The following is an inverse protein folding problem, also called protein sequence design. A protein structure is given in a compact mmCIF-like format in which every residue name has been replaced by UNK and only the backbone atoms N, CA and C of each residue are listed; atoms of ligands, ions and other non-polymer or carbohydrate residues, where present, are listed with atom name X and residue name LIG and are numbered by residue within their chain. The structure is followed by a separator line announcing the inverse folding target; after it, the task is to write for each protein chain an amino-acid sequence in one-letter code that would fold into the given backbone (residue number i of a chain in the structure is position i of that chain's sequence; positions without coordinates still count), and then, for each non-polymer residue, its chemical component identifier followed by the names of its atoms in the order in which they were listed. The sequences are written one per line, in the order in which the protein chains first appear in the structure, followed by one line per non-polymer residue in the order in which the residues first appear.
data_IF_936242607344
#
_entry.id   IF_936242607344
#
_cell.length_a   1.000
_cell.length_b   1.000
_cell.length_c   1.000
_cell.angle_alpha   90.00
_cell.angle_beta   90.00
_cell.angle_gamma   90.00
#
_symmetry.space_group_name_H-M   'P 1'
#
loop_
_entity.id
_entity.type
_entity.pdbx_description
1 polymer ?
#
# COMPACT_ATOMS: atom_id res chain seq x y z
N UNK A 1 23.37 55.88 -4.96
CA UNK A 1 22.51 56.00 -4.10
C UNK A 1 21.53 55.70 -5.28
N UNK A 2 21.20 56.64 -5.64
CA UNK A 2 19.86 56.92 -7.38
C UNK A 2 20.27 55.75 -7.87
N UNK A 3 21.38 54.81 -8.91
CA UNK A 3 21.12 54.14 -9.56
C UNK A 3 20.84 52.79 -9.28
N UNK A 4 21.15 51.99 -8.25
CA UNK A 4 20.61 51.13 -7.01
C UNK A 4 19.19 51.60 -6.97
N UNK A 5 18.53 52.56 -6.79
CA UNK A 5 16.97 52.93 -6.30
C UNK A 5 16.14 52.18 -7.79
N UNK A 6 16.73 52.94 -8.56
CA UNK A 6 15.91 52.47 -10.02
C UNK A 6 16.45 51.72 -10.66
N UNK A 7 16.89 50.85 -10.29
CA UNK A 7 17.23 49.29 -10.41
C UNK A 7 16.54 48.54 -10.03
N UNK A 8 16.27 48.51 -8.70
CA UNK A 8 14.79 47.94 -7.94
C UNK A 8 14.16 48.01 -8.19
N UNK A 9 13.80 49.56 -8.40
CA UNK A 9 11.90 50.02 -8.94
C UNK A 9 12.00 49.19 -10.34
N UNK A 10 12.51 49.02 -11.35
CA UNK A 10 12.61 48.21 -12.38
C UNK A 10 12.25 47.10 -12.37
N UNK A 11 13.42 46.16 -11.65
CA UNK A 11 13.11 44.76 -11.43
C UNK A 11 11.79 44.35 -10.36
N UNK A 12 10.90 45.53 -9.91
CA UNK A 12 10.17 45.37 -9.11
C UNK A 12 8.47 45.35 -10.14
N UNK A 13 8.88 46.43 -10.95
CA UNK A 13 8.37 46.63 -11.98
C UNK A 13 7.91 45.69 -13.06
N UNK A 14 8.85 45.60 -13.48
CA UNK A 14 9.02 43.52 -14.24
C UNK A 14 8.46 42.64 -13.35
N UNK A 15 8.79 42.35 -12.41
CA UNK A 15 7.96 41.10 -11.60
C UNK A 15 6.58 41.49 -11.15
N UNK A 16 6.31 42.34 -11.43
CA UNK A 16 4.77 42.97 -10.99
C UNK A 16 3.99 42.87 -12.89
N UNK A 17 4.54 42.92 -13.40
CA UNK A 17 4.01 42.36 -15.02
C UNK A 17 3.86 41.30 -15.10
N UNK A 18 5.12 39.77 -14.91
CA UNK A 18 4.77 38.81 -14.68
C UNK A 18 4.42 37.88 -14.29
N UNK A 19 4.06 38.84 -12.73
CA UNK A 19 3.06 37.51 -11.48
C UNK A 19 1.79 37.24 -12.12
N UNK A 20 0.94 38.50 -13.10
CA UNK A 20 -0.30 37.83 -13.18
C UNK A 20 -0.78 36.79 -13.92
N UNK A 21 0.39 36.74 -15.53
CA UNK A 21 0.64 35.83 -16.47
C UNK A 21 0.95 34.23 -15.48
N UNK A 22 1.88 34.35 -14.73
CA UNK A 22 2.43 33.36 -13.89
C UNK A 22 1.59 32.44 -13.06
N UNK A 23 0.55 33.03 -12.25
CA UNK A 23 -0.79 32.82 -11.82
C UNK A 23 -1.43 32.34 -12.50
N UNK A 24 -1.67 33.17 -14.01
CA UNK A 24 -2.85 32.38 -15.08
C UNK A 24 -2.11 31.01 -15.45
N UNK A 25 -1.20 30.65 -15.89
CA UNK A 25 -0.26 29.62 -16.29
C UNK A 25 -0.18 28.48 -15.14
N UNK A 26 -0.28 28.96 -13.94
CA UNK A 26 -0.46 27.90 -12.84
C UNK A 26 -1.86 27.20 -12.71
N UNK A 27 -2.81 28.14 -13.04
CA UNK A 27 -4.64 28.49 -12.42
C UNK A 27 -4.67 27.52 -13.56
N UNK A 28 -4.00 27.49 -15.14
CA UNK A 28 -4.99 26.79 -16.10
C UNK A 28 -3.97 25.35 -15.97
N UNK A 29 -2.69 25.33 -15.53
CA UNK A 29 -1.81 24.11 -15.45
C UNK A 29 -2.68 23.02 -14.46
N UNK A 30 -3.30 23.60 -13.35
CA UNK A 30 -4.05 22.72 -12.42
C UNK A 30 -5.12 22.51 -12.54
N UNK A 31 -6.01 23.12 -13.14
CA UNK A 31 -7.29 22.79 -14.26
C UNK A 31 -7.34 22.12 -15.06
N UNK A 32 -6.10 21.91 -15.78
CA UNK A 32 -5.57 20.78 -16.89
C UNK A 32 -5.67 19.23 -16.40
N UNK A 33 -4.77 19.26 -15.03
CA UNK A 33 -4.18 18.37 -14.34
C UNK A 33 -5.96 17.81 -13.62
N UNK A 34 -6.35 18.79 -13.34
CA UNK A 34 -7.62 18.59 -12.24
C UNK A 34 -8.38 17.79 -12.71
N UNK A 35 -8.80 18.17 -14.50
CA UNK A 35 -9.73 17.67 -15.56
C UNK A 35 -9.18 15.93 -15.82
N UNK A 36 -8.07 15.82 -15.73
CA UNK A 36 -7.30 14.70 -16.08
C UNK A 36 -7.36 13.42 -15.14
N UNK A 37 -7.19 13.60 -13.90
CA UNK A 37 -6.84 13.04 -13.16
C UNK A 37 -7.71 12.41 -13.05
N UNK A 38 -9.61 12.18 -13.13
CA UNK A 38 -10.45 11.36 -13.30
C UNK A 38 -10.20 10.34 -14.22
N UNK A 39 -10.07 11.49 -15.45
CA UNK A 39 -9.92 10.11 -17.01
C UNK A 39 -8.81 9.28 -16.62
N UNK A 40 -7.79 9.56 -16.13
CA UNK A 40 -6.70 8.57 -15.95
C UNK A 40 -6.99 7.37 -15.46
N UNK A 41 -7.50 8.30 -13.85
CA UNK A 41 -7.71 7.24 -12.88
C UNK A 41 -8.97 5.51 -13.19
N UNK A 42 -9.93 6.37 -14.32
CA UNK A 42 -10.84 5.72 -14.74
C UNK A 42 -10.29 4.19 -15.67
N UNK A 43 -8.99 5.25 -16.43
CA UNK A 43 -8.86 4.08 -17.33
C UNK A 43 -7.37 3.52 -16.82
N UNK A 44 -6.94 3.87 -15.77
CA UNK A 44 -5.73 2.34 -15.10
C UNK A 44 -6.94 1.88 -14.23
N UNK A 45 -8.45 1.87 -13.41
CA UNK A 45 -9.00 0.68 -12.82
C UNK A 45 -9.25 -0.15 -13.99
N UNK A 46 -9.80 0.18 -15.40
CA UNK A 46 -9.91 -0.43 -15.95
C UNK A 46 -8.69 -1.16 -16.81
N UNK A 47 -8.45 -1.31 -17.10
CA UNK A 47 -6.72 -1.65 -17.06
C UNK A 47 -6.43 -2.18 -16.47
N UNK A 48 -6.47 -2.55 -14.81
CA UNK A 48 -6.05 -3.29 -13.81
C UNK A 48 -7.59 -4.22 -13.68
N UNK A 49 -8.42 -3.77 -13.86
CA UNK A 49 -9.27 -4.80 -13.43
C UNK A 49 -9.71 -5.93 -14.73
N UNK A 50 -8.39 -5.06 -16.42
CA UNK A 50 -8.61 -6.22 -17.41
C UNK A 50 -7.45 -7.39 -16.92
N UNK A 51 -6.66 -7.09 -16.58
CA UNK A 51 -5.06 -7.55 -15.94
C UNK A 51 -5.91 -8.58 -15.03
N UNK A 52 -6.68 -8.57 -13.71
CA UNK A 52 -7.17 -9.07 -13.10
C UNK A 52 -8.23 -10.52 -13.89
N UNK A 53 -8.65 -9.78 -14.94
CA UNK A 53 -9.06 -11.16 -15.27
C UNK A 53 -8.08 -12.04 -16.74
N UNK A 54 -7.75 -11.02 -17.44
CA UNK A 54 -6.74 -11.79 -18.13
C UNK A 54 -5.72 -12.85 -17.93
N UNK A 55 -5.31 -13.93 -18.63
CA UNK A 55 -4.67 -14.63 -18.16
C UNK A 55 -3.31 -13.79 -18.62
N UNK A 56 -2.13 -13.42 -18.05
CA UNK A 56 -1.10 -13.07 -18.65
C UNK A 56 -0.06 -14.47 -19.15
N UNK A 57 0.66 -14.52 -20.32
CA UNK A 57 1.07 -15.09 -20.54
C UNK A 57 2.45 -14.90 -20.53
N UNK A 58 2.67 -15.91 -19.30
CA UNK A 58 4.06 -16.11 -18.52
C UNK A 58 3.57 -16.38 -16.44
N UNK A 59 4.17 -17.66 -16.63
CA UNK A 59 3.63 -18.54 -15.09
C UNK A 59 1.89 -18.19 -15.12
N UNK A 60 1.96 -19.52 -14.61
CA UNK A 60 0.38 -19.64 -13.92
C UNK A 60 0.30 -20.00 -12.51
N UNK A 61 0.52 -18.64 -12.27
CA UNK A 61 0.43 -18.30 -10.46
C UNK A 61 0.57 -16.64 -9.97
N UNK A 62 0.23 -16.23 -11.33
CA UNK A 62 0.13 -14.40 -10.92
C UNK A 62 -0.69 -13.73 -9.85
N UNK A 63 -0.88 -13.12 -9.07
CA UNK A 63 -1.43 -12.61 -8.29
C UNK A 63 -1.32 -10.80 -9.22
N UNK A 64 -2.75 -10.24 -8.51
CA UNK A 64 -3.61 -10.65 -7.66
C UNK A 64 -4.48 -11.50 -8.58
N UNK A 65 -5.88 -12.36 -8.09
CA UNK A 65 -6.83 -12.59 -8.28
C UNK A 65 -8.19 -12.02 -8.06
N UNK A 66 -9.12 -12.57 -8.71
CA UNK A 66 -10.85 -12.55 -8.57
C UNK A 66 -10.85 -13.57 -7.63
N UNK A 67 -11.28 -13.48 -6.28
CA UNK A 67 -11.65 -14.32 -5.63
C UNK A 67 -12.96 -14.78 -5.70
N UNK A 68 -13.66 -15.93 -6.49
CA UNK A 68 -14.96 -16.27 -6.43
C UNK A 68 -15.59 -17.47 -5.62
N UNK A 69 -16.42 -17.37 -4.91
CA UNK A 69 -16.60 -18.16 -3.51
C UNK A 69 -17.68 -19.51 -4.38
N UNK A 70 -18.32 -18.92 -5.89
CA UNK A 70 -18.32 -20.31 -6.51
C UNK A 70 -17.67 -20.92 -6.68
N UNK A 71 -16.18 -20.97 -7.11
CA UNK A 71 -15.27 -21.99 -7.17
C UNK A 71 -13.78 -22.38 -6.28
N UNK A 72 -14.23 -21.65 -5.05
CA UNK A 72 -13.51 -21.65 -3.67
C UNK A 72 -13.98 -23.30 -3.29
N UNK A 73 -13.05 -24.03 -2.60
CA UNK A 73 -13.43 -24.79 -2.02
C UNK A 73 -12.83 -24.61 -0.44
N UNK A 74 -14.08 -25.22 0.37
CA UNK A 74 -13.54 -25.61 1.85
C UNK A 74 -12.48 -26.80 1.58
N UNK A 75 -11.27 -26.17 2.62
CA UNK A 75 -10.64 -27.80 3.08
C UNK A 75 -10.36 -27.47 4.29
N UNK A 76 -10.96 -28.83 4.67
CA UNK A 76 -11.15 -29.52 5.81
C UNK A 76 -9.31 -29.37 6.38
N UNK A 77 -8.67 -29.43 5.51
CA UNK A 77 -7.28 -29.59 6.26
C UNK A 77 -6.86 -28.27 7.34
N UNK A 78 -7.41 -27.06 7.02
CA UNK A 78 -7.18 -25.79 7.29
C UNK A 78 -8.21 -25.13 8.62
N UNK A 79 -9.46 -26.06 8.82
CA UNK A 79 -10.39 -25.44 9.45
C UNK A 79 -10.20 -25.20 10.66
N UNK A 80 -9.11 -26.07 11.40
CA UNK A 80 -8.29 -25.58 12.84
C UNK A 80 -6.93 -25.19 12.68
N UNK A 81 -6.68 -24.83 11.45
CA UNK A 81 -5.38 -24.00 11.48
C UNK A 81 -5.55 -22.85 12.44
N UNK A 82 -4.24 -22.74 13.32
CA UNK A 82 -3.76 -21.02 13.70
C UNK A 82 -2.70 -21.10 13.30
N UNK A 83 -3.22 -19.03 13.88
CA UNK A 83 -2.23 -18.34 12.93
C UNK A 83 -1.79 -17.54 14.31
N UNK A 84 -0.32 -17.73 14.49
CA UNK A 84 0.22 -17.12 15.57
C UNK A 84 0.95 -16.02 14.74
N UNK A 85 0.79 -15.13 15.57
CA UNK A 85 1.09 -13.58 15.10
C UNK A 85 2.13 -13.28 16.44
N UNK A 86 2.66 -12.69 16.27
CA UNK A 86 3.96 -11.86 16.74
C UNK A 86 4.56 -10.58 16.59
N UNK A 87 3.29 -9.58 16.15
CA UNK A 87 4.00 -8.17 16.19
C UNK A 87 4.73 -7.19 17.17
N UNK A 88 5.41 -6.33 17.10
CA UNK A 88 5.95 -5.37 18.40
C UNK A 88 4.38 -4.22 18.09
N UNK A 89 4.28 -3.96 19.19
CA UNK A 89 2.94 -3.17 19.82
C UNK A 89 3.28 -1.71 19.43
N UNK A 90 4.34 -1.23 19.86
CA UNK A 90 4.88 -0.26 19.86
C UNK A 90 5.69 0.06 18.97
N UNK A 91 5.89 -0.39 17.94
CA UNK A 91 7.07 -0.36 16.82
C UNK A 91 7.37 1.34 16.31
N UNK A 92 8.66 0.98 16.01
CA UNK A 92 9.81 2.54 15.12
C UNK A 92 9.49 1.92 13.89
N UNK A 93 8.64 2.54 12.87
CA UNK A 93 8.83 2.32 11.57
C UNK A 93 9.11 3.06 10.67
N UNK A 94 9.71 2.96 9.77
CA UNK A 94 10.20 3.85 8.45
C UNK A 94 9.19 4.04 7.72
N UNK A 95 8.37 4.99 7.16
CA UNK A 95 7.58 4.96 5.99
C UNK A 95 8.28 5.87 5.00
N UNK A 96 7.63 4.79 3.59
CA UNK A 96 8.70 5.25 2.58
C UNK A 96 7.95 5.40 1.43
N UNK A 97 8.14 6.70 0.46
CA UNK A 97 6.99 6.53 -0.59
C UNK A 97 8.07 6.07 -2.05
N UNK A 98 7.77 5.14 -2.16
CA UNK A 98 8.58 4.26 -3.29
C UNK A 98 7.92 4.72 -4.75
N UNK A 99 7.38 5.72 -5.23
CA UNK A 99 6.69 6.61 -6.08
C UNK A 99 5.46 5.38 -6.75
N UNK A 100 5.10 3.86 -6.20
CA UNK A 100 4.59 3.17 -6.94
C UNK A 100 3.28 2.71 -5.66
N UNK A 101 4.10 2.70 -4.73
CA UNK A 101 3.31 2.21 -3.26
C UNK A 101 3.72 2.75 -1.95
N UNK A 102 2.90 3.19 -1.28
CA UNK A 102 3.14 3.29 0.16
C UNK A 102 3.97 2.21 1.09
N UNK A 103 5.20 2.01 1.68
CA UNK A 103 5.84 0.72 2.44
C UNK A 103 6.08 1.30 3.69
N UNK A 104 5.96 0.47 4.16
CA UNK A 104 6.35 0.97 6.34
C UNK A 104 7.24 -0.83 6.37
N UNK A 105 7.66 -0.37 6.84
CA UNK A 105 9.24 -1.17 7.58
C UNK A 105 9.43 -1.02 8.92
N UNK A 106 9.50 -2.61 10.16
CA UNK A 106 9.70 -2.31 11.26
C UNK A 106 11.37 -1.93 11.40
N UNK A 107 11.69 -1.93 12.33
CA UNK A 107 13.22 -1.60 12.53
C UNK A 107 13.92 -2.98 12.44
N UNK A 108 15.00 -3.29 12.18
CA UNK A 108 15.32 -4.88 11.73
C UNK A 108 15.29 -5.46 12.79
N UNK A 109 15.71 -4.73 14.10
CA UNK A 109 15.59 -5.69 15.51
C UNK A 109 14.17 -6.11 15.82
N UNK A 110 13.40 -5.49 15.18
CA UNK A 110 12.01 -6.09 15.43
C UNK A 110 11.56 -7.50 15.13
N UNK A 111 11.51 -8.33 16.23
CA UNK A 111 10.90 -10.08 16.00
C UNK A 111 9.73 -10.10 15.49
N UNK A 112 9.28 -9.62 14.71
CA UNK A 112 8.04 -9.67 13.42
C UNK A 112 7.84 -10.96 13.44
N UNK A 113 7.22 -11.45 13.34
CA UNK A 113 6.71 -13.30 13.29
C UNK A 113 5.76 -13.79 13.00
N UNK A 114 5.13 -14.53 12.51
CA UNK A 114 3.77 -15.36 11.70
C UNK A 114 4.41 -16.75 11.51
N UNK A 115 3.44 -17.37 11.78
CA UNK A 115 3.46 -18.58 11.71
C UNK A 115 2.23 -19.39 11.59
N UNK A 116 1.96 -20.68 10.89
CA UNK A 116 0.81 -21.10 10.83
C UNK A 116 0.88 -22.70 10.64
N UNK A 117 -0.30 -23.19 11.62
CA UNK A 117 0.05 -24.50 12.18
C UNK A 117 -0.22 -25.57 10.76
N UNK A 118 -0.78 -25.04 9.73
CA UNK A 118 -0.57 -25.88 8.50
C UNK A 118 0.70 -26.00 7.51
N UNK A 119 1.06 -24.78 8.09
CA UNK A 119 3.05 -24.77 7.47
C UNK A 119 4.10 -25.22 8.11
N UNK A 120 3.30 -26.35 9.27
CA UNK A 120 4.52 -26.80 10.25
C UNK A 120 4.81 -26.18 10.95
N UNK A 121 6.55 -26.18 11.49
CA UNK A 121 7.30 -25.62 12.42
C UNK A 121 7.49 -24.31 11.59
N UNK A 122 7.42 -23.82 10.65
CA UNK A 122 7.82 -23.31 9.51
C UNK A 122 7.62 -21.58 10.68
N UNK A 123 8.61 -20.50 9.83
CA UNK A 123 8.19 -19.38 10.49
C UNK A 123 8.63 -18.48 9.39
N UNK A 124 7.84 -16.86 9.34
CA UNK A 124 7.74 -16.05 7.99
C UNK A 124 8.31 -14.88 9.49
N UNK A 125 9.47 -13.68 8.83
CA UNK A 125 9.43 -12.32 9.55
C UNK A 125 8.87 -11.50 8.57
N UNK A 126 8.33 -10.52 8.71
CA UNK A 126 7.70 -9.71 8.33
C UNK A 126 8.84 -9.13 7.62
N UNK A 127 8.55 -8.35 6.88
CA UNK A 127 9.98 -7.78 5.48
C UNK A 127 9.18 -6.35 5.73
N UNK A 128 8.21 -5.82 4.76
CA UNK A 128 7.61 -5.13 4.16
C UNK A 128 6.18 -5.32 4.70
N UNK A 129 5.09 -3.76 4.74
CA UNK A 129 3.91 -3.95 4.76
C UNK A 129 3.59 -2.57 3.73
N UNK A 130 2.80 -3.05 2.93
CA UNK A 130 2.75 -1.97 1.53
C UNK A 130 0.92 -2.22 1.46
N UNK A 131 1.10 -0.57 1.05
CA UNK A 131 -0.32 -0.39 0.93
C UNK A 131 -0.76 0.33 -0.52
N UNK A 132 -1.99 -0.18 -0.89
CA UNK A 132 -2.75 0.15 -2.38
C UNK A 132 -3.92 0.98 -2.16
N UNK A 133 -4.35 1.61 -2.58
CA UNK A 133 -5.59 2.33 -2.23
C UNK A 133 -6.05 2.65 -3.79
N UNK A 134 -7.18 3.46 -3.92
CA UNK A 134 -7.77 3.55 -5.17
C UNK A 134 -8.49 5.05 -4.74
N UNK A 135 -8.96 5.77 -6.12
CA UNK A 135 -9.41 7.08 -6.16
C UNK A 135 -11.13 7.05 -6.03
N UNK A 136 -11.67 5.55 -5.83
CA UNK A 136 -13.16 5.23 -5.49
C UNK A 136 -13.31 4.44 -4.21
N UNK A 137 -14.35 4.25 -4.02
CA UNK A 137 -14.55 3.13 -2.69
C UNK A 137 -14.24 1.92 -3.31
N UNK A 138 -14.42 1.11 -4.39
CA UNK A 138 -14.24 0.14 -4.68
C UNK A 138 -13.26 -0.06 -5.83
N UNK A 139 -12.70 0.38 -5.78
CA UNK A 139 -10.88 0.29 -7.12
C UNK A 139 -9.67 0.61 -6.70
N UNK A 140 -10.05 0.35 -4.73
CA UNK A 140 -8.04 0.74 -4.55
C UNK A 140 -7.47 -0.83 -4.00
N UNK A 141 -8.24 -1.36 -4.17
CA UNK A 141 -7.64 -2.92 -3.93
C UNK A 141 -7.00 -3.78 -5.22
N UNK A 142 -6.03 -4.35 -4.59
CA UNK A 142 -5.86 -5.85 -5.92
C UNK A 142 -6.32 -6.67 -6.10
N UNK A 143 -6.51 -7.48 -4.99
CA UNK A 143 -7.54 -8.49 -4.70
C UNK A 143 -9.29 -8.02 -4.70
N UNK A 144 -9.89 -9.29 -5.88
CA UNK A 144 -11.56 -8.75 -5.78
C UNK A 144 -11.97 -10.19 -5.02
N UNK A 145 -13.60 -9.57 -4.79
CA UNK A 145 -14.28 -10.60 -4.24
C UNK A 145 -14.93 -10.65 -5.34
N UNK A 146 -15.48 -12.01 -5.69
CA UNK A 146 -16.86 -11.93 -6.65
C UNK A 146 -16.72 -10.67 -7.80
N UNK A 147 -15.93 -9.87 -8.27
CA UNK A 147 -15.56 -8.97 -9.33
C UNK A 147 -15.32 -7.99 -8.44
N UNK A 148 -15.72 -7.89 -7.06
CA UNK A 148 -15.64 -6.58 -6.24
C UNK A 148 -14.74 -5.97 -5.46
N UNK A 149 -13.92 -5.17 -6.28
CA UNK A 149 -12.90 -4.12 -5.26
C UNK A 149 -13.41 -3.46 -3.99
N UNK A 150 -12.53 -2.89 -3.22
CA UNK A 150 -12.06 -2.70 -1.84
C UNK A 150 -11.73 -1.44 -1.96
N UNK A 151 -11.56 -0.09 -1.20
CA UNK A 151 -11.14 1.22 -1.24
C UNK A 151 -9.70 0.51 -1.13
N UNK A 152 -9.17 0.13 -0.42
CA UNK A 152 -7.69 -0.36 -0.41
C UNK A 152 -7.44 -1.56 -0.35
N UNK A 153 -5.94 -2.09 -0.02
CA UNK A 153 -4.88 -3.39 0.71
C UNK A 153 -4.20 -2.89 1.05
N UNK A 154 -4.25 -3.67 1.98
CA UNK A 154 -3.06 -3.87 3.23
C UNK A 154 -2.33 -5.15 2.99
N UNK A 155 -1.00 -5.25 2.24
CA UNK A 155 -0.47 -6.88 2.46
C UNK A 155 0.77 -6.80 3.42
N UNK A 156 1.06 -7.00 4.18
CA UNK A 156 2.22 -7.87 4.99
C UNK A 156 2.96 -9.03 4.24
N UNK A 157 3.69 -8.53 3.94
CA UNK A 157 5.02 -9.52 2.96
C UNK A 157 5.90 -9.82 3.81
N UNK A 158 6.24 -11.18 4.23
CA UNK A 158 6.95 -12.14 4.95
C UNK A 158 7.84 -12.67 4.44
N UNK A 159 8.96 -13.19 4.54
CA UNK A 159 9.80 -13.66 4.23
C UNK A 159 9.65 -15.05 4.93
N UNK A 160 10.35 -16.69 4.87
CA UNK A 160 10.72 -17.60 5.31
C UNK A 160 12.16 -17.32 5.90
N UNK A 161 12.18 -17.68 7.10
CA UNK A 161 13.33 -16.84 8.41
C UNK A 161 14.25 -18.21 7.84
N UNK A 162 14.57 -18.73 7.16
CA UNK A 162 15.50 -19.45 6.99
C UNK A 162 16.36 -18.78 6.15
N UNK A 163 15.81 -18.05 5.49
CA UNK A 163 16.68 -17.36 4.08
C UNK A 163 17.05 -15.63 4.72
N UNK A 164 18.00 -15.27 4.03
CA UNK A 164 18.81 -14.36 4.43
C UNK A 164 18.14 -12.92 4.15
N UNK A 165 17.34 -12.53 2.85
CA UNK A 165 16.32 -11.63 2.42
C UNK A 165 15.69 -11.90 1.39
N UNK A 166 14.35 -10.95 1.15
CA UNK A 166 13.46 -11.03 0.32
C UNK A 166 13.86 -11.83 -0.68
N UNK A 167 14.82 -11.09 -1.65
CA UNK A 167 15.74 -11.70 -2.68
C UNK A 167 16.20 -13.48 -2.66
N UNK A 168 16.15 -13.48 -1.99
CA UNK A 168 16.80 -15.16 -1.72
C UNK A 168 15.75 -16.29 -1.61
N UNK A 169 14.40 -15.66 -0.87
CA UNK A 169 13.53 -16.39 -0.74
C UNK A 169 12.29 -16.22 -1.89
N UNK A 170 12.51 -15.17 -3.01
CA UNK A 170 11.72 -15.00 -3.85
C UNK A 170 12.29 -15.87 -5.22
N UNK A 171 13.52 -16.80 -4.79
CA UNK A 171 14.02 -17.30 -5.77
C UNK A 171 13.39 -18.65 -5.06
N UNK A 172 12.52 -19.04 -4.50
CA UNK A 172 12.35 -20.74 -3.42
C UNK A 172 10.95 -20.62 -3.36
N UNK A 173 10.07 -21.68 -3.77
CA UNK A 173 8.30 -22.24 -3.65
C UNK A 173 8.58 -22.31 -1.63
N UNK A 174 7.67 -21.27 -1.79
CA UNK A 174 6.98 -20.84 -0.17
C UNK A 174 7.87 -20.09 0.60
N UNK A 175 8.84 -19.67 -0.26
CA UNK A 175 10.06 -18.63 0.15
C UNK A 175 9.14 -17.44 0.82
N UNK A 176 8.27 -16.68 0.25
CA UNK A 176 7.25 -15.54 0.40
C UNK A 176 5.67 -16.37 1.09
N UNK A 177 5.40 -15.08 2.25
CA UNK A 177 4.33 -15.43 2.51
C UNK A 177 3.68 -14.00 2.92
N UNK A 178 2.53 -13.73 2.24
CA UNK A 178 1.78 -12.54 2.38
C UNK A 178 0.39 -12.64 2.90
N UNK A 179 -0.12 -11.87 3.67
CA UNK A 179 -1.64 -11.74 4.17
C UNK A 179 -2.22 -10.51 4.12
N UNK A 180 -3.08 -10.52 3.15
CA UNK A 180 -3.97 -9.34 2.25
C UNK A 180 -5.15 -8.89 3.09
N UNK A 181 -5.04 -8.04 3.75
CA UNK A 181 -6.19 -7.29 4.09
C UNK A 181 -6.89 -5.85 3.57
N UNK A 182 -8.14 -6.35 2.90
CA UNK A 182 -8.96 -5.54 2.13
C UNK A 182 -9.28 -4.40 3.40
N UNK A 183 -9.74 -2.84 2.83
CA UNK A 183 -10.10 -1.56 3.25
C UNK A 183 -11.85 -1.39 3.01
N UNK A 184 -12.27 -1.35 3.88
CA UNK A 184 -13.73 -0.67 3.29
C UNK A 184 -13.53 0.92 3.51
N UNK A 185 -14.06 1.64 3.32
CA UNK A 185 -14.37 3.16 4.07
C UNK A 185 -15.74 3.01 4.76
N UNK A 186 -15.51 4.04 5.83
CA UNK A 186 -16.28 4.41 6.99
C UNK A 186 -16.77 5.65 7.28
N UNK A 187 -17.84 6.44 7.55
CA UNK A 187 -18.22 7.18 8.36
C UNK A 187 -17.25 7.96 9.36
N UNK A 188 -16.87 6.71 10.26
CA UNK A 188 -15.65 7.08 11.24
C UNK A 188 -14.11 6.75 11.09
N UNK A 189 -13.65 7.68 11.69
CA UNK A 189 -12.23 7.66 11.54
C UNK A 189 -11.72 6.15 11.64
N UNK A 190 -10.67 5.32 11.61
CA UNK A 190 -9.67 4.70 12.20
C UNK A 190 -8.61 5.39 13.05
N UNK A 191 -8.80 5.07 14.28
CA UNK A 191 -7.63 5.80 15.04
C UNK A 191 -6.03 4.87 14.83
N UNK A 192 -6.10 3.88 14.26
CA UNK A 192 -5.20 2.76 14.25
C UNK A 192 -4.14 3.95 12.84
N UNK A 193 -4.84 4.21 12.13
CA UNK A 193 -3.88 4.73 10.63
C UNK A 193 -3.59 6.18 10.85
N UNK A 194 -3.79 6.77 12.11
CA UNK A 194 -4.02 8.40 12.55
C UNK A 194 -2.36 8.32 12.19
N UNK A 195 -1.39 7.54 12.63
CA UNK A 195 0.34 7.99 12.89
C UNK A 195 0.46 7.96 11.23
N UNK A 196 0.04 6.61 10.54
CA UNK A 196 0.25 6.62 9.18
C UNK A 196 -0.11 7.54 8.32
N UNK A 197 -1.30 7.96 8.72
CA UNK A 197 -1.68 9.40 8.17
C UNK A 197 -0.78 10.66 8.23
N UNK A 198 -0.37 10.95 9.21
CA UNK A 198 0.51 12.07 9.71
C UNK A 198 2.01 11.63 8.84
N UNK A 199 2.26 10.80 9.14
CA UNK A 199 3.44 10.52 8.21
C UNK A 199 3.34 10.57 6.62
N UNK A 200 2.06 10.26 6.37
CA UNK A 200 2.10 10.62 4.48
C UNK A 200 2.25 12.02 4.33
N UNK A 201 1.64 12.77 5.44
CA UNK A 201 2.01 14.23 5.00
C UNK A 201 3.42 14.26 4.91
N UNK A 202 4.20 14.10 5.37
CA UNK A 202 5.86 14.06 5.23
C UNK A 202 6.68 13.32 3.96
N UNK A 203 6.00 12.39 3.60
CA UNK A 203 6.53 11.76 2.14
C UNK A 203 6.03 11.79 0.96
N UNK A 204 5.05 13.01 0.80
CA UNK A 204 4.29 13.32 -0.65
C UNK A 204 5.47 12.89 -1.84
N UNK A 205 6.92 12.94 -1.97
CA UNK A 205 7.41 12.46 -2.65
C UNK A 205 7.53 11.34 -3.11
N UNK A 206 7.95 10.92 -4.68
CA UNK A 206 8.96 9.56 -4.78
C UNK A 206 9.77 9.69 -4.35
N UNK A 207 10.64 8.76 -3.09
CA UNK A 207 11.71 8.60 -2.90
C UNK A 207 12.16 9.50 -1.52
N UNK A 208 11.04 9.56 -0.95
CA UNK A 208 10.53 10.43 0.62
C UNK A 208 10.09 9.61 1.33
N UNK A 209 11.13 8.95 2.53
CA UNK A 209 10.83 8.79 3.55
C UNK A 209 10.84 9.63 5.41
N UNK A 210 10.07 8.99 6.18
CA UNK A 210 10.02 9.47 7.37
C UNK A 210 9.85 8.45 8.47
N UNK A 211 10.46 8.70 9.58
CA UNK A 211 10.25 7.47 11.02
C UNK A 211 8.70 8.20 11.79
N UNK A 212 8.38 6.89 12.10
CA UNK A 212 6.85 7.12 12.44
C UNK A 212 6.94 6.06 13.93
N UNK A 213 6.29 6.36 14.90
CA UNK A 213 6.43 5.79 16.49
C UNK A 213 5.16 5.18 16.62
N UNK A 214 4.62 4.20 17.63
CA UNK A 214 3.68 3.75 18.21
C UNK A 214 2.74 3.00 17.02
N UNK A 215 3.03 2.62 16.06
CA UNK A 215 2.51 1.97 15.13
C UNK A 215 2.36 0.50 15.87
N UNK A 216 1.37 0.12 15.97
CA UNK A 216 0.54 -1.31 16.18
C UNK A 216 0.06 -1.91 15.38
N UNK A 217 0.75 -3.15 14.34
CA UNK A 217 0.35 -3.72 13.50
C UNK A 217 -0.93 -4.62 13.43
N UNK A 218 -0.84 -5.20 14.67
CA UNK A 218 -1.81 -5.93 15.47
C UNK A 218 -3.08 -5.53 15.39
N UNK A 219 -3.48 -4.16 15.27
CA UNK A 219 -4.81 -4.11 15.34
C UNK A 219 -5.31 -3.09 13.65
N UNK A 220 -4.23 -3.58 12.47
CA UNK A 220 -4.34 -3.44 11.43
C UNK A 220 -5.17 -4.67 10.48
N UNK A 221 -4.80 -5.79 11.28
CA UNK A 221 -5.72 -6.66 11.11
C UNK A 221 -6.87 -7.25 11.79
N UNK A 222 -7.65 -7.62 11.39
CA UNK A 222 -9.37 -7.42 11.18
C UNK A 222 -9.15 -8.71 12.65
N UNK A 223 -10.43 -8.55 13.59
CA UNK A 223 -10.50 -9.28 14.68
C UNK A 223 -10.69 -10.80 14.21
N UNK A 224 -9.86 -11.60 14.63
CA UNK A 224 -9.79 -13.04 14.41
C UNK A 224 -11.14 -13.71 14.90
N UNK A 225 -12.31 -13.42 15.50
CA UNK A 225 -13.28 -14.10 16.01
C UNK A 225 -13.95 -14.22 14.96
N UNK A 226 -14.67 -15.82 14.53
CA UNK A 226 -15.41 -16.12 13.77
C UNK A 226 -16.36 -16.23 12.38
N UNK A 227 -15.57 -14.75 11.95
CA UNK A 227 -16.18 -14.72 10.44
C UNK A 227 -15.13 -13.75 10.15
N UNK A 228 -13.97 -12.98 10.01
CA UNK A 228 -13.64 -12.16 9.54
C UNK A 228 -12.31 -13.19 9.08
N UNK A 229 -12.14 -12.66 7.71
CA UNK A 229 -11.35 -13.49 6.81
C UNK A 229 -10.09 -12.54 6.34
N UNK A 230 -9.21 -13.32 6.57
CA UNK A 230 -7.43 -12.78 6.28
C UNK A 230 -7.42 -14.19 4.96
N UNK A 231 -7.15 -13.22 4.03
CA UNK A 231 -6.35 -13.91 2.56
C UNK A 231 -4.73 -13.96 2.87
N UNK A 232 -4.44 -15.25 2.83
CA UNK A 232 -3.39 -15.37 2.73
C UNK A 232 -2.46 -16.18 1.45
N UNK A 233 -1.97 -15.50 0.93
CA UNK A 233 -1.42 -15.89 0.02
C UNK A 233 0.10 -16.43 -0.26
N UNK A 234 0.16 -17.40 -0.81
CA UNK A 234 1.73 -17.53 -1.05
C UNK A 234 2.83 -17.32 -2.51
N UNK A 235 3.42 -16.36 -2.35
CA UNK A 235 4.49 -16.12 -3.61
C UNK A 235 5.54 -17.36 -3.78
N UNK A 236 5.54 -17.33 -5.12
CA UNK A 236 7.01 -18.55 -5.83
C UNK A 236 7.63 -17.21 -6.35
#
# INVERSE_FOLDING_TARGET
MAFLGQLTANVQAQLNNVRPQLNSVLQTATRARDNLAPILNRATAQLDSLGKMLQVTGDRKQSPIDILSTVTAFDNTLKDSEIGINYPVNGEARLKNAGDSLQLQLDPSSKAELSMSHLGEEKYVLETVYFHWGTEPMNGSEHTIGGVGYAGEIQFIHRKSKFPNLEAAFKEENGILAVAVLLNESHDDNPTFSTIIDGIKQVVYKGSECVIYGVNLLQMLPSLGSSSGILLNQFN
#
